data_IF_665751301724
#
_entry.id   IF_665751301724
#
_cell.length_a   1.000
_cell.length_b   1.000
_cell.length_c   1.000
_cell.angle_alpha   90.00
_cell.angle_beta   90.00
_cell.angle_gamma   90.00
#
_symmetry.space_group_name_H-M   'P 1'
#
loop_
_entity.id
_entity.type
_entity.pdbx_description
1 polymer ?
#
# COMPACT_ATOMS: atom_id res chain seq x y z
N UNK A 1 -10.05 -19.61 2.65
CA UNK A 1 -8.86 -18.74 2.82
C UNK A 1 -7.85 -19.46 3.06
N UNK A 2 -7.40 -20.65 2.66
CA UNK A 2 -6.75 -21.61 2.69
C UNK A 2 -5.26 -21.02 2.14
N UNK A 3 -5.30 -19.97 1.11
CA UNK A 3 -3.80 -19.45 0.99
C UNK A 3 -3.96 -18.43 1.92
N UNK A 4 -4.48 -17.73 2.76
CA UNK A 4 -3.57 -17.06 3.21
C UNK A 4 -3.11 -17.62 4.64
N UNK A 5 -3.59 -18.81 4.65
CA UNK A 5 -2.89 -19.58 5.85
C UNK A 5 -1.22 -19.81 5.84
N UNK A 6 -1.71 -20.92 4.36
CA UNK A 6 -0.40 -20.78 3.47
C UNK A 6 0.65 -19.76 3.55
N UNK A 7 0.42 -18.89 3.25
CA UNK A 7 1.40 -17.71 3.37
C UNK A 7 1.35 -17.52 4.77
N UNK A 8 0.65 -17.18 5.74
CA UNK A 8 1.20 -16.86 7.08
C UNK A 8 2.15 -18.16 7.42
N UNK A 9 1.44 -19.34 7.16
CA UNK A 9 2.91 -20.50 7.33
C UNK A 9 4.50 -20.42 7.11
N UNK A 10 4.87 -19.46 5.45
CA UNK A 10 6.09 -19.55 5.00
C UNK A 10 6.38 -17.64 4.99
N UNK A 11 5.42 -17.07 5.97
CA UNK A 11 6.05 -15.62 6.13
C UNK A 11 7.38 -15.72 7.13
N UNK A 12 7.99 -14.88 7.27
CA UNK A 12 9.05 -14.94 8.36
C UNK A 12 8.44 -14.49 10.00
N UNK A 13 8.82 -14.61 11.02
CA UNK A 13 8.15 -14.15 12.18
C UNK A 13 8.10 -12.60 11.89
N UNK A 14 9.28 -12.04 11.52
CA UNK A 14 9.02 -10.41 11.65
C UNK A 14 8.64 -9.49 10.19
N UNK A 15 7.86 -10.79 9.31
CA UNK A 15 7.88 -10.26 8.40
C UNK A 15 6.16 -9.46 8.01
N UNK A 16 6.14 -9.02 7.08
CA UNK A 16 4.62 -8.31 6.54
C UNK A 16 3.89 -9.18 5.32
N UNK A 17 2.22 -8.76 5.48
CA UNK A 17 1.85 -9.34 4.60
C UNK A 17 0.68 -8.08 4.20
N UNK A 18 0.83 -7.90 3.28
CA UNK A 18 -0.43 -6.44 2.51
C UNK A 18 -1.28 -6.79 1.57
N UNK A 19 -2.74 -6.62 2.03
CA UNK A 19 -3.64 -7.13 0.83
C UNK A 19 -4.06 -5.71 0.49
N UNK A 20 -4.42 -6.13 -0.88
CA UNK A 20 -5.09 -4.84 -1.77
C UNK A 20 -6.68 -5.24 -1.44
N UNK A 21 -7.05 -4.19 -1.35
CA UNK A 21 -9.04 -4.32 -1.13
C UNK A 21 -9.80 -3.35 -1.56
N UNK A 22 -10.68 -3.97 -2.33
CA UNK A 22 -12.10 -2.52 -2.96
C UNK A 22 -13.25 -2.66 -1.22
N UNK A 23 -14.56 -2.43 -2.51
CA UNK A 23 -15.23 -3.01 -1.80
C UNK A 23 -16.30 -3.39 -2.37
N UNK A 24 -17.17 -4.22 -1.99
CA UNK A 24 -18.48 -5.15 -2.72
C UNK A 24 -19.83 -4.60 -2.86
N UNK A 25 -20.07 -5.17 -3.75
CA UNK A 25 -21.54 -4.78 -3.70
C UNK A 25 -22.72 -5.59 -3.28
N UNK A 26 -23.83 -5.64 -2.38
CA UNK A 26 -24.54 -6.18 -1.51
C UNK A 26 -25.97 -6.23 -2.54
N UNK A 27 -26.44 -6.71 -3.41
CA UNK A 27 -27.82 -6.43 -4.26
C UNK A 27 -29.18 -6.08 -3.49
N UNK A 28 -29.30 -4.93 -3.29
CA UNK A 28 -30.42 -4.55 -2.70
C UNK A 28 -30.20 -4.12 -1.21
N UNK A 29 -29.29 -3.89 -1.01
CA UNK A 29 -28.82 -3.59 0.34
C UNK A 29 -27.49 -2.58 0.85
N UNK A 30 -26.48 -2.75 -0.39
CA UNK A 30 -25.44 -1.63 0.03
C UNK A 30 -24.96 -1.73 -1.22
N UNK A 31 -24.22 -0.34 -1.94
CA UNK A 31 -23.62 -0.35 -3.20
C UNK A 31 -22.14 -0.62 -2.54
N UNK A 32 -21.39 -0.02 -1.71
CA UNK A 32 -19.94 -0.30 -1.36
C UNK A 32 -19.76 -0.45 -0.22
N UNK A 33 -19.67 -1.80 0.26
CA UNK A 33 -19.46 -2.04 1.55
C UNK A 33 -18.09 -2.95 1.73
N UNK A 34 -17.24 -2.04 2.98
CA UNK A 34 -16.09 -2.42 3.34
C UNK A 34 -15.97 -3.71 3.11
N UNK A 35 -14.84 -4.57 2.47
CA UNK A 35 -14.39 -5.81 2.75
C UNK A 35 -13.69 -6.01 4.13
N UNK A 36 -12.65 -4.24 4.17
CA UNK A 36 -11.87 -4.60 5.52
C UNK A 36 -11.94 -4.91 7.03
N UNK A 37 -13.55 -4.36 6.49
CA UNK A 37 -14.32 -4.80 8.04
C UNK A 37 -14.58 -6.69 8.44
N UNK A 38 -14.73 -7.08 7.29
CA UNK A 38 -14.80 -8.38 7.36
C UNK A 38 -13.91 -8.99 7.23
N UNK A 39 -12.42 -8.96 7.27
CA UNK A 39 -11.48 -9.62 7.26
C UNK A 39 -10.98 -9.71 8.37
N UNK A 40 -11.10 -8.23 8.93
CA UNK A 40 -9.59 -8.39 10.38
C UNK A 40 -9.58 -9.57 11.03
N UNK A 41 -10.91 -10.31 11.71
CA UNK A 41 -11.06 -10.99 12.86
C UNK A 41 -10.57 -12.92 12.06
N UNK A 42 -10.66 -12.80 10.72
CA UNK A 42 -10.20 -13.80 9.47
C UNK A 42 -9.00 -14.40 9.21
N UNK A 43 -8.11 -13.14 9.14
CA UNK A 43 -7.08 -13.29 8.65
C UNK A 43 -6.17 -13.19 9.77
N UNK A 44 -4.88 -14.90 10.11
CA UNK A 44 -4.34 -14.89 11.09
C UNK A 44 -3.21 -14.18 11.67
N UNK A 45 -2.70 -13.03 10.39
CA UNK A 45 -1.75 -11.96 10.96
C UNK A 45 -2.13 -11.15 11.94
N UNK A 46 -1.27 -10.27 12.62
CA UNK A 46 -1.59 -9.15 13.21
C UNK A 46 -1.99 -7.98 12.28
N UNK A 47 -3.28 -7.39 12.72
CA UNK A 47 -3.40 -6.07 11.76
C UNK A 47 -2.98 -4.65 12.43
N UNK A 48 -2.04 -4.38 11.79
CA UNK A 48 -1.19 -3.39 12.48
C UNK A 48 -1.84 -2.30 12.11
N UNK A 49 -2.35 -2.08 10.39
CA UNK A 49 -3.24 -0.75 10.29
C UNK A 49 -3.80 -0.80 8.58
N UNK A 50 -5.08 0.33 8.57
CA UNK A 50 -5.94 0.17 7.12
C UNK A 50 -4.80 1.19 6.35
N UNK A 51 -4.54 1.08 5.32
CA UNK A 51 -3.90 2.22 4.50
C UNK A 51 -4.61 2.67 3.32
N UNK A 52 -4.95 3.69 3.18
CA UNK A 52 -5.42 4.33 2.13
C UNK A 52 -5.07 4.65 0.94
N UNK A 53 -4.98 4.28 -0.01
CA UNK A 53 -4.36 4.98 -1.23
C UNK A 53 -5.59 5.78 -2.24
N UNK A 54 -4.96 7.13 -2.58
CA UNK A 54 -5.71 7.77 -2.50
C UNK A 54 -5.60 8.16 -4.00
N UNK A 55 -6.45 8.19 -5.40
CA UNK A 55 -5.94 8.40 -6.96
C UNK A 55 -6.55 9.68 -6.99
N UNK A 56 -6.50 10.32 -8.21
CA UNK A 56 -7.34 11.52 -8.98
C UNK A 56 -8.30 10.68 -10.07
N UNK A 57 -7.65 9.91 -10.72
CA UNK A 57 -8.47 9.14 -11.86
C UNK A 57 -9.68 8.28 -11.23
N UNK A 58 -10.42 7.54 -12.11
CA UNK A 58 -11.71 7.05 -11.86
C UNK A 58 -13.13 7.23 -12.84
N UNK A 59 -14.27 6.24 -12.12
CA UNK A 59 -15.19 6.63 -12.95
C UNK A 59 -16.35 7.54 -12.00
N UNK A 60 -17.06 8.06 -13.31
CA UNK A 60 -17.78 9.08 -12.50
C UNK A 60 -19.12 8.44 -12.13
N UNK A 61 -19.62 8.99 -11.08
CA UNK A 61 -21.01 8.29 -10.93
C UNK A 61 -22.06 9.43 -10.32
N UNK A 62 -23.43 8.94 -10.49
CA UNK A 62 -24.56 10.04 -10.61
C UNK A 62 -25.28 9.83 -9.10
N UNK A 63 -25.63 8.52 -8.40
CA UNK A 63 -26.09 8.13 -7.21
C UNK A 63 -24.97 7.55 -5.92
N UNK A 64 -23.84 8.04 -6.43
CA UNK A 64 -23.02 7.74 -4.76
C UNK A 64 -21.56 8.52 -5.22
N UNK A 65 -21.06 9.20 -4.10
CA UNK A 65 -19.60 9.81 -4.30
C UNK A 65 -18.92 8.69 -5.08
N UNK A 66 -17.80 9.43 -5.93
CA UNK A 66 -17.01 9.05 -7.57
C UNK A 66 -16.47 8.12 -6.25
N UNK A 67 -15.87 6.64 -6.07
CA UNK A 67 -14.60 6.46 -5.76
C UNK A 67 -13.24 6.85 -6.17
N UNK A 68 -12.82 7.39 -5.25
CA UNK A 68 -11.18 7.91 -5.62
C UNK A 68 -9.89 7.33 -4.82
N UNK A 69 -10.46 5.99 -4.06
CA UNK A 69 -9.14 5.46 -2.96
C UNK A 69 -9.46 3.74 -3.22
N UNK A 70 -8.74 3.03 -2.99
CA UNK A 70 -8.52 1.37 -2.34
C UNK A 70 -7.89 1.54 -0.98
N UNK A 71 -8.09 0.50 -0.64
CA UNK A 71 -7.72 -0.27 0.56
C UNK A 71 -5.95 -0.62 0.72
N UNK A 72 -5.36 -1.01 1.71
CA UNK A 72 -4.15 -2.20 1.77
C UNK A 72 -4.72 -2.38 3.14
N UNK A 73 -4.88 -3.66 3.87
CA UNK A 73 -4.10 -4.05 4.91
C UNK A 73 -3.20 -4.08 5.36
N UNK A 74 -2.17 -3.71 6.13
CA UNK A 74 -0.98 -4.33 6.79
C UNK A 74 -0.82 -5.01 7.44
N UNK A 75 -0.55 -6.09 7.38
CA UNK A 75 -0.40 -7.09 8.63
C UNK A 75 0.84 -7.12 8.74
N UNK A 76 1.24 -7.57 9.64
CA UNK A 76 2.22 -8.35 10.31
C UNK A 76 2.23 -10.42 10.99
N UNK A 77 3.44 -10.72 11.07
CA UNK A 77 3.11 -12.18 12.05
C UNK A 77 2.84 -12.12 13.16
N UNK A 78 4.22 -10.63 13.43
CA UNK A 78 4.03 -10.58 15.09
C UNK A 78 3.82 -9.63 15.21
N UNK A 79 3.10 -9.29 16.39
CA UNK A 79 2.63 -7.91 16.77
C UNK A 79 3.88 -6.91 17.23
N UNK A 80 4.54 -7.17 17.83
CA UNK A 80 5.59 -6.69 18.79
C UNK A 80 6.91 -6.38 17.66
N UNK A 81 7.59 -7.47 16.76
CA UNK A 81 8.30 -7.26 15.71
C UNK A 81 8.31 -7.84 14.30
N UNK A 82 8.13 -6.87 13.95
CA UNK A 82 8.17 -6.81 12.46
C UNK A 82 8.73 -5.34 11.61
N UNK A 83 9.10 -5.71 10.39
CA UNK A 83 9.63 -4.89 9.72
C UNK A 83 9.00 -3.34 9.32
N UNK A 84 10.04 -2.33 10.02
CA UNK A 84 9.24 -1.48 9.76
C UNK A 84 9.99 -0.31 9.39
N UNK A 85 10.97 0.50 8.40
CA UNK A 85 11.73 0.99 7.63
C UNK A 85 10.88 2.49 7.60
N UNK A 86 10.15 2.91 8.48
CA UNK A 86 9.63 4.60 8.42
C UNK A 86 10.70 5.56 7.52
N UNK A 87 12.10 5.51 8.24
CA UNK A 87 13.13 6.14 7.25
C UNK A 87 13.05 6.06 5.70
N UNK A 88 13.02 4.71 5.54
CA UNK A 88 13.19 4.58 3.98
C UNK A 88 11.54 5.27 3.32
N UNK A 89 10.90 5.70 3.41
CA UNK A 89 9.41 6.15 2.83
C UNK A 89 9.13 7.65 3.61
N UNK A 90 9.62 8.27 4.33
CA UNK A 90 9.55 9.67 4.84
C UNK A 90 9.39 10.53 3.44
N UNK A 91 8.26 11.62 3.89
CA UNK A 91 7.82 12.88 2.81
C UNK A 91 8.77 13.87 3.23
N UNK A 92 9.42 14.13 1.79
CA UNK A 92 10.54 14.93 1.83
C UNK A 92 9.91 16.24 1.83
N UNK A 93 8.66 16.31 1.74
CA UNK A 93 7.72 17.64 1.43
C UNK A 93 7.03 18.18 2.89
N UNK A 94 8.37 18.77 3.90
CA UNK A 94 7.82 18.97 4.87
C UNK A 94 7.65 21.14 4.84
N UNK A 95 6.59 21.40 5.25
CA UNK A 95 6.41 22.49 5.21
C UNK A 95 6.74 23.62 6.19
N UNK A 96 7.82 23.21 6.77
CA UNK A 96 8.80 23.98 7.45
C UNK A 96 10.03 23.40 8.39
N UNK A 97 10.87 22.32 7.18
CA UNK A 97 12.16 21.98 6.81
C UNK A 97 12.97 22.42 8.26
N UNK A 98 13.28 23.67 8.62
CA UNK A 98 14.22 24.24 9.39
C UNK A 98 13.60 24.73 10.55
N UNK A 99 12.67 24.72 10.94
CA UNK A 99 11.84 25.05 12.84
C UNK A 99 12.81 24.43 13.24
N UNK A 100 13.13 24.68 14.23
CA UNK A 100 14.06 24.76 15.77
C UNK A 100 12.87 24.64 16.79
N UNK A 101 13.10 24.10 17.84
CA UNK A 101 12.09 24.03 18.97
C UNK A 101 13.80 23.92 20.25
N UNK A 102 13.91 24.37 21.28
CA UNK A 102 14.90 24.66 21.77
C UNK A 102 16.35 23.89 21.46
N UNK A 103 16.20 24.73 20.08
CA UNK A 103 17.87 24.49 19.26
C UNK A 103 17.93 23.38 18.39
N UNK A 104 16.41 21.98 18.86
CA UNK A 104 17.11 20.97 17.63
C UNK A 104 15.85 20.96 16.78
N UNK A 105 15.95 20.60 15.69
CA UNK A 105 15.05 20.92 14.33
C UNK A 105 14.24 19.71 15.10
N UNK A 106 12.81 20.04 14.64
CA UNK A 106 11.46 19.98 15.02
C UNK A 106 11.45 19.04 13.97
N UNK A 107 11.30 19.05 13.03
CA UNK A 107 10.93 17.60 11.77
C UNK A 107 12.61 17.10 11.75
N UNK A 108 12.20 15.66 11.74
CA UNK A 108 13.29 14.12 10.97
C UNK A 108 14.05 15.05 10.07
N UNK A 109 15.30 15.09 9.60
CA UNK A 109 16.23 15.56 8.55
C UNK A 109 15.48 14.72 7.20
N UNK A 110 14.93 13.56 7.07
CA UNK A 110 14.83 12.86 6.22
C UNK A 110 13.49 12.83 5.96
N UNK A 111 12.32 13.90 6.52
CA UNK A 111 11.44 14.20 6.25
C UNK A 111 10.39 13.80 6.90
N UNK A 112 8.71 13.86 7.13
CA UNK A 112 8.21 13.53 7.50
C UNK A 112 7.12 12.14 7.19
N UNK A 113 6.16 11.83 8.70
CA UNK A 113 5.73 10.51 8.40
C UNK A 113 4.68 10.69 6.92
N UNK A 114 4.82 9.52 6.12
CA UNK A 114 4.06 10.14 5.01
C UNK A 114 2.31 10.09 5.12
N UNK A 115 2.05 9.07 6.71
CA UNK A 115 0.41 8.97 7.11
C UNK A 115 0.42 8.02 6.46
N UNK A 116 -0.95 7.39 6.74
CA UNK A 116 -1.64 6.33 6.22
C UNK A 116 -2.84 6.91 4.84
N UNK A 117 -2.76 8.05 4.70
CA UNK A 117 -3.40 7.84 3.31
C UNK A 117 -2.34 8.74 2.11
N UNK A 118 -2.20 7.84 1.02
CA UNK A 118 -1.09 7.95 0.50
C UNK A 118 -2.05 8.49 -1.08
N UNK A 119 -1.34 9.59 -1.62
CA UNK A 119 -1.48 10.08 -2.93
C UNK A 119 -0.61 9.89 -3.74
N UNK A 120 -1.08 8.38 -4.81
CA UNK A 120 -0.34 8.05 -5.71
C UNK A 120 -0.89 7.94 -6.77
N UNK A 121 -0.95 8.18 -8.00
CA UNK A 121 -1.52 8.31 -9.29
C UNK A 121 -1.51 6.55 -9.64
N UNK A 122 -2.99 6.46 -10.17
CA UNK A 122 -2.90 5.44 -11.09
C UNK A 122 -2.20 5.05 -12.56
N UNK A 123 -1.96 4.10 -12.77
CA UNK A 123 -1.11 3.61 -14.05
C UNK A 123 -2.62 3.96 -14.68
N UNK A 124 -2.66 5.07 -16.03
CA UNK A 124 -3.83 5.37 -16.55
C UNK A 124 -3.48 4.82 -18.06
N UNK A 125 -4.53 4.74 -19.16
CA UNK A 125 -4.76 4.49 -20.38
C UNK A 125 -5.30 5.86 -21.13
N UNK A 126 -4.64 5.45 -21.89
CA UNK A 126 -5.35 6.08 -23.45
C UNK A 126 -4.12 7.31 -24.47
N UNK A 127 -4.53 7.77 -25.13
CA UNK A 127 -3.48 8.08 -26.17
C UNK A 127 -3.09 9.56 -25.64
N UNK A 128 -1.99 9.86 -25.66
CA UNK A 128 -1.25 10.72 -24.94
C UNK A 128 -1.18 10.92 -23.62
N UNK A 129 -1.94 10.08 -22.91
CA UNK A 129 -2.12 10.38 -21.60
C UNK A 129 -1.61 8.57 -20.46
N UNK A 130 -1.22 7.89 -21.40
CA UNK A 130 -0.89 6.64 -20.82
C UNK A 130 0.27 7.01 -19.75
N UNK A 131 -0.06 5.97 -18.72
CA UNK A 131 1.79 6.13 -18.28
C UNK A 131 2.94 5.30 -18.24
N UNK A 132 4.20 5.79 -18.59
CA UNK A 132 5.16 5.37 -19.22
C UNK A 132 5.48 3.37 -19.14
N UNK A 133 4.54 3.21 -17.72
CA UNK A 133 5.05 1.97 -16.87
C UNK A 133 4.05 1.20 -17.32
N UNK A 134 2.89 1.48 -18.18
CA UNK A 134 2.14 0.88 -18.36
C UNK A 134 2.09 -0.72 -19.30
N UNK A 135 1.53 -1.79 -19.07
CA UNK A 135 1.26 -3.17 -19.71
C UNK A 135 0.34 -3.39 -19.98
N UNK A 136 -0.40 -4.29 -20.87
CA UNK A 136 -1.42 -4.59 -21.19
C UNK A 136 -2.68 -5.01 -20.09
N UNK A 137 -2.11 -5.36 -18.93
CA UNK A 137 -2.61 -6.20 -17.70
C UNK A 137 -4.13 -4.99 -17.25
N UNK A 138 -5.48 -5.05 -17.32
CA UNK A 138 -6.28 -4.29 -16.96
C UNK A 138 -6.30 -3.33 -14.91
N UNK A 139 -5.39 -3.63 -14.50
CA UNK A 139 -5.39 -3.33 -12.75
C UNK A 139 -3.76 -3.48 -12.79
N UNK A 140 -3.19 -3.30 -13.18
CA UNK A 140 -1.73 -2.80 -12.55
C UNK A 140 -1.93 -1.86 -11.53
N UNK A 141 -0.63 -2.30 -10.72
CA UNK A 141 -0.12 -1.85 -9.77
C UNK A 141 0.30 -0.17 -10.29
N UNK A 142 0.60 0.99 -9.73
CA UNK A 142 2.22 1.67 -9.95
C UNK A 142 2.85 1.63 -9.45
N UNK A 143 4.39 1.26 -9.77
CA UNK A 143 5.56 0.94 -9.68
C UNK A 143 5.98 1.84 -7.96
N UNK A 144 5.72 2.69 -7.94
CA UNK A 144 6.11 3.77 -6.74
C UNK A 144 5.16 3.40 -5.17
N UNK A 145 3.87 3.09 -5.74
CA UNK A 145 3.14 2.57 -4.10
C UNK A 145 3.56 0.95 -3.90
N UNK A 146 4.18 -0.31 -5.29
CA UNK A 146 4.68 -1.08 -4.59
C UNK A 146 6.16 -0.86 -3.47
N UNK A 147 6.48 0.04 -4.63
CA UNK A 147 8.20 0.50 -4.29
C UNK A 147 8.20 0.53 -2.21
N UNK A 148 7.02 1.78 -2.52
CA UNK A 148 6.83 2.35 -0.89
C UNK A 148 6.78 1.20 0.27
N UNK A 149 5.89 0.01 -0.52
CA UNK A 149 5.16 -1.01 0.13
C UNK A 149 6.41 -2.01 1.04
N UNK A 150 7.10 -1.99 -0.15
CA UNK A 150 8.26 -3.18 0.02
C UNK A 150 9.16 -2.38 0.73
N UNK A 151 9.77 -1.19 0.94
CA UNK A 151 11.04 -0.57 1.51
C UNK A 151 10.46 -0.41 2.71
N UNK A 152 9.41 -0.20 3.29
CA UNK A 152 8.22 0.16 4.63
C UNK A 152 8.93 -1.38 5.10
N UNK A 153 8.29 -2.32 4.62
CA UNK A 153 7.91 -4.07 5.35
C UNK A 153 9.60 -4.73 4.90
N UNK A 154 10.23 -4.85 4.18
CA UNK A 154 11.22 -6.08 3.60
C UNK A 154 12.67 -5.08 4.34
N UNK A 155 13.96 -6.07 4.09
CA UNK A 155 15.08 -5.40 4.52
C UNK A 155 15.83 -5.87 2.48
N UNK A 156 16.97 -5.72 2.68
CA UNK A 156 17.63 -6.03 1.23
C UNK A 156 17.89 -7.79 1.45
N UNK A 157 18.16 -8.45 0.27
CA UNK A 157 17.60 -10.08 -0.10
C UNK A 157 16.59 -10.38 0.67
N UNK A 158 15.57 -9.72 1.14
CA UNK A 158 14.35 -10.26 1.32
C UNK A 158 13.71 -11.13 -0.01
N UNK A 159 12.95 -11.88 0.70
CA UNK A 159 12.10 -12.64 -0.59
C UNK A 159 10.91 -11.95 -0.68
N UNK A 160 10.43 -11.51 -1.62
CA UNK A 160 8.86 -10.46 -1.66
C UNK A 160 8.03 -11.68 -2.63
N UNK A 161 6.46 -11.96 -2.04
CA UNK A 161 5.70 -13.00 -2.56
C UNK A 161 4.67 -12.64 -2.60
N UNK A 162 4.61 -12.81 -4.34
CA UNK A 162 2.72 -12.23 -4.60
C UNK A 162 2.90 -13.39 -5.29
N UNK A 163 1.62 -14.30 -5.08
CA UNK A 163 0.64 -15.26 -5.65
C UNK A 163 -0.52 -14.33 -6.59
N UNK A 164 -0.40 -13.29 -6.97
CA UNK A 164 -1.57 -13.00 -7.47
C UNK A 164 -0.42 -12.01 -8.52
N UNK A 165 0.20 -12.39 -9.30
CA UNK A 165 1.48 -11.17 -9.36
C UNK A 165 0.64 -10.09 -10.78
N UNK A 166 -0.30 -10.52 -11.48
CA UNK A 166 -0.73 -9.69 -12.85
C UNK A 166 -0.05 -9.19 -13.96
N UNK A 167 0.47 -8.37 -13.61
CA UNK A 167 1.70 -7.44 -14.13
C UNK A 167 2.84 -7.56 -14.42
N UNK A 168 2.87 -8.32 -12.73
CA UNK A 168 4.51 -8.18 -12.55
C UNK A 168 5.01 -6.73 -11.71
N UNK A 169 4.08 -6.17 -11.73
CA UNK A 169 4.78 -4.97 -10.59
C UNK A 169 6.03 -5.38 -9.47
N UNK A 170 5.60 -5.97 -9.12
CA UNK A 170 6.00 -6.32 -7.77
C UNK A 170 7.79 -7.06 -8.37
N UNK A 171 7.85 -7.46 -9.14
CA UNK A 171 9.29 -7.97 -9.41
C UNK A 171 10.05 -6.90 -10.43
N UNK A 172 9.17 -6.07 -10.86
CA UNK A 172 10.16 -5.08 -11.61
C UNK A 172 10.42 -3.77 -10.70
N UNK A 173 9.84 -4.08 -9.04
CA UNK A 173 10.50 -2.63 -8.20
C UNK A 173 11.75 -3.49 -8.20
N UNK A 174 12.59 -2.41 -8.12
CA UNK A 174 13.77 -2.21 -7.70
C UNK A 174 14.50 -1.89 -5.99
N UNK A 175 13.86 -2.34 -5.12
CA UNK A 175 14.68 -2.08 -4.38
C UNK A 175 15.82 -1.89 -3.23
N UNK A 176 16.38 -0.97 -3.41
CA UNK A 176 18.21 -0.91 -3.36
C UNK A 176 18.87 -2.09 -3.88
N UNK A 177 19.97 -1.54 -5.30
CA UNK A 177 20.96 -2.64 -5.61
C UNK A 177 21.91 -2.09 -4.85
N UNK A 178 22.94 -3.13 -4.29
CA UNK A 178 24.10 -3.15 -4.53
C UNK A 178 25.03 -2.12 -5.54
#
# INVERSE_FOLDING_TARGET
>A
MSWIKDIYGITRHNGAFWLNLGYFESPGRAKALPIAYFLWQRVPFYLVQEVIWHYGAGVTTKKMLCPRNEKFLFYAKSASDYIFNLDEIRDPDVKYPTQKKHGKLKCNPLGKNPGDVWYIPKVTSGTNRASKERTPHPAQFPLALIERIIKLSSQPNDIIFDPFMGSCTTALVRVNTI
#
